data_IF_556972104374
#
_entry.id   IF_556972104374
#
_cell.length_a   1.000
_cell.length_b   1.000
_cell.length_c   1.000
_cell.angle_alpha   90.00
_cell.angle_beta   90.00
_cell.angle_gamma   90.00
#
_symmetry.space_group_name_H-M   'P 1'
#
loop_
_entity.id
_entity.type
_entity.pdbx_description
1 polymer ?
#
# COMPACT_ATOMS: atom_id res chain seq x y z
N UNK A 1 3.85 -4.11 -25.35
CA UNK A 1 5.21 -3.48 -24.70
C UNK A 1 5.73 -2.74 -25.95
N UNK A 2 6.48 -3.71 -26.97
CA UNK A 2 7.44 -3.22 -28.13
C UNK A 2 6.66 -2.29 -29.21
N UNK A 3 5.37 -1.97 -29.53
CA UNK A 3 4.60 -1.35 -29.69
C UNK A 3 5.06 0.44 -29.39
N UNK A 4 4.73 0.59 -28.12
CA UNK A 4 4.35 1.77 -27.39
C UNK A 4 5.90 1.91 -27.28
N UNK A 5 6.66 0.88 -27.24
CA UNK A 5 8.42 1.46 -27.08
C UNK A 5 8.99 2.17 -28.57
N UNK A 6 8.62 1.68 -29.78
CA UNK A 6 9.04 2.26 -30.88
C UNK A 6 7.89 3.50 -31.01
N UNK A 7 7.04 3.78 -31.30
CA UNK A 7 6.70 4.75 -30.70
C UNK A 7 6.93 6.15 -30.41
N UNK A 8 7.18 5.98 -29.00
CA UNK A 8 7.97 6.66 -28.35
C UNK A 8 9.65 7.27 -28.97
N UNK A 9 9.97 6.33 -29.39
CA UNK A 9 11.49 6.34 -30.27
C UNK A 9 11.24 7.41 -31.02
N UNK A 10 10.21 7.09 -31.98
CA UNK A 10 9.63 7.86 -33.39
C UNK A 10 9.44 9.32 -33.32
N UNK A 11 8.67 9.13 -31.26
CA UNK A 11 8.19 10.62 -31.39
C UNK A 11 9.53 11.72 -30.67
N UNK A 12 10.45 10.73 -30.42
CA UNK A 12 11.56 11.66 -30.20
C UNK A 12 11.65 11.97 -28.13
N UNK A 13 10.31 10.41 -27.68
CA UNK A 13 10.55 10.44 -26.11
C UNK A 13 11.72 9.55 -25.37
N UNK A 14 12.29 8.50 -26.44
CA UNK A 14 12.93 7.35 -26.47
C UNK A 14 14.55 7.38 -26.57
N UNK A 15 15.07 6.93 -26.38
CA UNK A 15 16.95 6.67 -27.16
C UNK A 15 17.21 5.41 -26.95
N UNK A 16 18.37 5.11 -27.63
CA UNK A 16 18.76 3.79 -27.41
C UNK A 16 20.24 3.74 -26.84
N UNK A 17 20.97 3.39 -25.98
CA UNK A 17 22.15 3.53 -25.62
C UNK A 17 22.75 2.04 -25.29
N UNK A 18 23.52 1.57 -25.54
CA UNK A 18 24.36 0.09 -25.17
C UNK A 18 23.05 -0.96 -25.44
N UNK A 19 22.51 -1.05 -25.96
CA UNK A 19 21.30 -1.79 -26.65
C UNK A 19 20.08 -1.92 -25.40
N UNK A 20 20.45 -0.95 -24.08
CA UNK A 20 19.34 -0.57 -23.25
C UNK A 20 18.28 0.64 -24.21
N UNK A 21 16.84 0.52 -23.99
CA UNK A 21 16.27 1.74 -24.75
C UNK A 21 15.91 2.11 -23.24
N UNK A 22 16.18 3.69 -23.43
CA UNK A 22 15.49 4.66 -22.23
C UNK A 22 14.32 5.59 -22.55
N UNK A 23 13.78 5.95 -21.62
CA UNK A 23 12.27 6.80 -22.02
C UNK A 23 13.46 8.31 -21.48
N UNK A 24 13.14 9.58 -22.02
CA UNK A 24 14.27 10.81 -22.03
C UNK A 24 13.32 11.57 -20.97
N UNK A 25 13.06 11.40 -19.80
CA UNK A 25 12.32 12.43 -18.95
C UNK A 25 12.21 13.90 -19.07
N UNK A 26 13.12 14.44 -19.76
CA UNK A 26 13.24 15.76 -20.31
C UNK A 26 12.52 16.33 -21.28
N UNK A 27 12.29 15.25 -22.37
CA UNK A 27 11.04 15.36 -23.41
C UNK A 27 9.71 15.66 -23.01
N UNK A 28 9.51 14.86 -21.67
CA UNK A 28 7.96 15.16 -21.00
C UNK A 28 7.70 16.16 -20.26
N UNK A 29 7.30 17.49 -20.92
CA UNK A 29 6.68 19.00 -20.22
C UNK A 29 6.38 18.60 -18.50
N UNK A 30 5.47 17.27 -18.64
CA UNK A 30 4.44 17.11 -17.29
C UNK A 30 4.88 16.22 -16.58
N UNK A 31 6.26 15.85 -16.79
CA UNK A 31 6.90 14.52 -16.01
C UNK A 31 6.85 15.08 -14.19
N UNK A 32 6.48 14.40 -13.39
CA UNK A 32 6.38 14.84 -11.91
C UNK A 32 4.70 15.55 -11.89
N UNK A 33 4.32 16.17 -12.30
CA UNK A 33 2.58 16.35 -12.36
C UNK A 33 1.71 15.66 -11.34
N UNK A 34 1.89 14.16 -11.14
CA UNK A 34 1.34 13.19 -10.59
C UNK A 34 1.86 13.30 -8.78
N UNK A 35 3.37 12.83 -8.63
CA UNK A 35 3.76 13.18 -7.28
C UNK A 35 4.43 14.59 -6.65
N UNK A 36 3.82 15.61 -7.61
CA UNK A 36 4.47 16.81 -7.57
C UNK A 36 6.08 17.48 -7.59
N UNK A 37 6.59 16.77 -7.91
CA UNK A 37 8.20 16.29 -7.74
C UNK A 37 8.36 17.42 -8.65
N UNK A 38 9.76 18.39 -8.57
CA UNK A 38 10.29 19.10 -9.54
C UNK A 38 11.31 18.15 -10.27
N UNK A 39 11.57 18.44 -11.56
CA UNK A 39 12.85 17.47 -12.20
C UNK A 39 14.43 18.10 -10.89
N UNK A 40 14.29 19.38 -11.03
CA UNK A 40 15.29 19.72 -10.13
C UNK A 40 15.53 18.75 -8.66
N UNK A 41 14.66 19.09 -8.73
CA UNK A 41 14.61 17.69 -6.79
C UNK A 41 15.08 16.60 -7.06
N UNK A 42 14.93 15.75 -8.10
CA UNK A 42 15.18 14.82 -8.14
C UNK A 42 16.29 13.83 -8.58
N UNK A 43 16.92 15.19 -8.87
CA UNK A 43 19.31 15.06 -9.02
C UNK A 43 19.37 14.99 -7.90
N UNK A 44 19.05 15.87 -6.71
CA UNK A 44 19.45 15.90 -5.41
C UNK A 44 19.59 14.85 -4.95
N UNK A 45 18.43 14.03 -4.77
CA UNK A 45 18.20 12.61 -3.73
C UNK A 45 18.40 11.42 -4.17
N UNK A 46 18.95 11.31 -5.61
CA UNK A 46 19.48 10.53 -6.20
C UNK A 46 20.84 9.78 -5.43
N UNK A 47 20.67 8.74 -4.51
CA UNK A 47 21.76 7.71 -3.67
C UNK A 47 22.15 6.67 -4.95
N UNK A 48 22.62 7.06 -5.87
CA UNK A 48 22.82 5.92 -6.91
C UNK A 48 24.31 6.06 -7.40
N UNK A 49 25.47 5.43 -7.45
CA UNK A 49 26.56 5.73 -7.82
C UNK A 49 26.16 5.98 -9.23
N UNK A 50 26.99 6.43 -9.85
CA UNK A 50 27.26 6.83 -11.42
C UNK A 50 27.21 6.16 -11.98
N UNK A 51 25.98 5.73 -12.87
CA UNK A 51 26.04 4.39 -13.84
C UNK A 51 26.41 5.59 -14.66
N UNK A 52 27.76 5.65 -15.02
CA UNK A 52 27.93 6.69 -16.59
C UNK A 52 27.56 5.77 -17.69
N UNK A 53 26.69 6.10 -18.46
CA UNK A 53 25.59 6.01 -19.78
C UNK A 53 23.83 6.29 -19.78
N UNK A 54 23.78 7.22 -19.06
CA UNK A 54 22.33 8.10 -19.31
C UNK A 54 22.99 9.05 -19.36
N UNK A 55 21.80 10.13 -20.57
CA UNK A 55 21.66 11.30 -20.96
C UNK A 55 21.04 12.07 -20.05
N UNK A 56 20.47 11.49 -19.13
CA UNK A 56 19.55 12.43 -18.11
C UNK A 56 20.13 11.39 -16.41
N UNK A 57 20.21 11.70 -15.38
CA UNK A 57 20.32 10.69 -14.24
C UNK A 57 19.09 9.88 -13.96
N UNK A 58 17.63 10.65 -14.15
CA UNK A 58 16.44 10.49 -13.91
C UNK A 58 15.55 9.53 -15.41
N UNK A 59 16.65 9.33 -16.30
CA UNK A 59 15.83 8.45 -17.83
C UNK A 59 15.84 7.24 -16.97
N UNK A 60 14.59 6.32 -17.47
CA UNK A 60 14.21 5.16 -16.93
C UNK A 60 14.03 4.19 -18.02
N UNK A 61 14.67 3.08 -18.02
CA UNK A 61 14.54 1.98 -18.73
C UNK A 61 13.42 1.35 -19.33
N UNK A 62 13.14 1.53 -20.75
CA UNK A 62 12.21 0.90 -21.64
C UNK A 62 12.17 -0.90 -21.87
N UNK A 63 13.42 -0.76 -22.15
CA UNK A 63 13.88 -2.27 -22.49
C UNK A 63 15.75 -2.24 -22.48
N UNK A 64 15.81 -3.34 -21.81
CA UNK A 64 16.58 -4.00 -21.07
C UNK A 64 17.33 -5.22 -22.02
N UNK A 65 18.86 -4.78 -22.69
CA UNK A 65 19.15 -6.79 -23.15
C UNK A 65 19.17 -7.72 -21.90
N UNK A 66 18.79 -8.76 -22.50
CA UNK A 66 18.70 -10.08 -21.85
C UNK A 66 20.18 -10.57 -20.99
N UNK A 67 20.47 -10.39 -20.11
CA UNK A 67 21.35 -11.36 -18.80
C UNK A 67 21.06 -12.96 -18.91
N UNK A 68 22.12 -13.73 -18.70
CA UNK A 68 22.80 -14.76 -18.87
C UNK A 68 21.70 -15.66 -18.13
N UNK A 69 20.96 -14.94 -16.90
CA UNK A 69 19.77 -15.27 -15.94
C UNK A 69 18.44 -15.50 -16.90
N UNK A 70 18.40 -14.27 -17.56
CA UNK A 70 17.01 -13.80 -18.51
C UNK A 70 16.58 -15.12 -19.19
N UNK A 71 18.24 -15.17 -19.93
CA UNK A 71 17.94 -16.46 -21.46
C UNK A 71 17.65 -17.92 -20.02
N UNK A 72 18.57 -18.20 -19.26
CA UNK A 72 18.26 -19.88 -18.49
C UNK A 72 16.55 -19.13 -18.47
N UNK A 73 15.80 -18.48 -18.10
CA UNK A 73 14.58 -18.61 -17.53
C UNK A 73 13.61 -18.47 -18.47
N UNK A 74 14.31 -18.29 -19.75
CA UNK A 74 12.92 -18.00 -21.24
C UNK A 74 12.32 -16.64 -20.75
N UNK A 75 13.06 -15.68 -20.03
CA UNK A 75 12.33 -15.09 -19.44
C UNK A 75 13.07 -13.27 -20.83
N UNK A 76 13.06 -13.67 -21.61
CA UNK A 76 13.88 -12.65 -22.98
C UNK A 76 13.23 -12.91 -23.87
N UNK A 77 13.02 -11.84 -24.77
CA UNK A 77 12.16 -11.85 -26.04
C UNK A 77 12.96 -10.99 -27.20
N UNK A 78 12.99 -12.01 -28.43
CA UNK A 78 13.58 -10.66 -29.87
C UNK A 78 12.92 -9.34 -29.50
N UNK A 79 13.35 -8.25 -30.09
CA UNK A 79 13.10 -6.88 -30.36
C UNK A 79 13.95 -6.56 -31.42
N UNK A 80 14.12 -4.91 -32.23
CA UNK A 80 14.90 -3.84 -33.02
C UNK A 80 15.87 -4.22 -32.59
N UNK A 81 16.19 -4.09 -30.79
CA UNK A 81 17.40 -3.45 -29.91
C UNK A 81 17.88 -4.69 -29.72
N UNK A 82 17.92 -6.20 -29.97
CA UNK A 82 17.98 -7.07 -29.71
C UNK A 82 17.34 -8.36 -28.72
N UNK A 83 17.76 -8.91 -28.66
CA UNK A 83 17.28 -9.89 -27.19
C UNK A 83 16.95 -9.19 -26.03
N UNK A 84 15.80 -8.95 -25.11
CA UNK A 84 16.25 -8.37 -24.22
C UNK A 84 14.28 -8.60 -23.47
N UNK A 85 13.88 -7.73 -22.83
CA UNK A 85 13.08 -7.49 -21.55
C UNK A 85 12.58 -6.20 -21.66
N UNK A 86 11.39 -6.74 -21.30
CA UNK A 86 10.64 -4.87 -20.69
C UNK A 86 11.14 -4.48 -19.52
N UNK A 87 11.44 -3.19 -19.40
CA UNK A 87 11.54 -2.37 -17.96
C UNK A 87 10.11 -2.24 -17.32
N UNK A 88 10.20 -2.44 -16.03
CA UNK A 88 8.97 -2.90 -15.21
C UNK A 88 8.07 -1.64 -14.94
N UNK A 89 8.12 -0.48 -15.92
CA UNK A 89 7.20 0.63 -15.94
C UNK A 89 6.50 0.08 -17.44
N UNK A 90 6.61 -0.15 -18.23
CA UNK A 90 6.20 -0.37 -19.71
C UNK A 90 5.26 -1.33 -20.01
N UNK A 91 5.13 -2.50 -19.10
CA UNK A 91 4.63 -2.95 -18.90
C UNK A 91 2.85 -3.23 -18.54
N UNK A 92 2.75 -1.91 -17.54
CA UNK A 92 1.35 -1.61 -17.22
C UNK A 92 0.83 -0.54 -18.33
N UNK A 93 1.86 0.20 -18.91
CA UNK A 93 1.14 1.25 -19.88
C UNK A 93 0.86 0.73 -20.84
N UNK A 94 1.43 -0.53 -21.72
CA UNK A 94 1.13 -1.16 -22.64
C UNK A 94 0.08 -2.54 -21.90
N UNK A 95 -0.08 -2.85 -21.37
CA UNK A 95 -0.94 -3.63 -20.84
C UNK A 95 -2.74 -2.86 -20.64
N UNK A 96 -2.18 -1.93 -19.76
CA UNK A 96 -3.59 -0.92 -19.45
C UNK A 96 -4.02 -0.22 -21.13
N UNK A 97 -3.45 0.03 -21.97
CA UNK A 97 -3.74 0.77 -22.87
C UNK A 97 -4.59 -0.87 -24.02
N UNK A 98 -3.81 -1.60 -24.02
CA UNK A 98 -4.45 -2.59 -25.15
C UNK A 98 -5.68 -3.05 -24.55
N UNK A 99 -6.44 -3.01 -23.16
CA UNK A 99 -7.40 -3.78 -22.61
C UNK A 99 -8.87 -2.12 -22.50
N UNK A 100 -8.52 -1.24 -22.04
CA UNK A 100 -8.63 -0.22 -21.24
C UNK A 100 -8.78 1.07 -22.49
N UNK A 101 -7.65 1.22 -23.41
CA UNK A 101 -7.55 2.05 -24.63
C UNK A 101 -6.57 3.26 -24.27
N UNK A 102 -6.39 4.08 -24.89
CA UNK A 102 -5.54 5.01 -24.77
C UNK A 102 -5.74 5.97 -23.39
N UNK A 103 -7.09 6.24 -23.61
CA UNK A 103 -7.43 7.00 -21.97
C UNK A 103 -8.31 6.49 -21.18
N UNK A 104 -8.61 6.02 -20.02
CA UNK A 104 -9.56 5.50 -19.10
C UNK A 104 -9.79 5.90 -17.84
N UNK A 105 -10.25 5.93 -17.04
CA UNK A 105 -11.42 6.33 -15.98
C UNK A 105 -10.32 6.47 -14.94
N UNK A 106 -9.81 4.69 -14.07
CA UNK A 106 -9.42 5.18 -13.05
C UNK A 106 -8.19 3.80 -12.89
N UNK A 107 -7.20 4.57 -12.61
CA UNK A 107 -6.16 3.88 -11.78
C UNK A 107 -5.64 3.82 -10.60
N UNK A 108 -5.58 2.73 -10.16
CA UNK A 108 -4.90 2.65 -8.43
C UNK A 108 -3.83 1.96 -8.43
N UNK A 109 -3.12 2.10 -6.96
CA UNK A 109 -2.03 1.38 -6.52
C UNK A 109 -1.63 1.85 -5.10
N UNK A 110 -0.62 1.29 -4.58
CA UNK A 110 -0.05 1.59 -3.25
C UNK A 110 0.43 3.31 -3.15
N UNK A 111 0.27 3.85 -2.44
CA UNK A 111 1.06 5.10 -2.38
C UNK A 111 2.81 5.53 -2.73
N UNK A 112 3.51 3.95 -2.86
CA UNK A 112 4.79 4.12 -3.33
C UNK A 112 4.95 4.02 -4.88
N UNK A 113 3.99 3.49 -5.17
CA UNK A 113 3.46 3.39 -6.67
C UNK A 113 3.68 4.88 -7.21
N UNK A 114 3.21 5.96 -6.40
CA UNK A 114 2.88 7.65 -6.95
C UNK A 114 4.08 7.67 -7.47
N UNK A 115 5.22 7.67 -7.23
CA UNK A 115 6.37 7.47 -7.91
C UNK A 115 7.88 6.85 -7.20
N UNK A 116 8.63 6.18 -8.90
CA UNK A 116 8.44 6.44 -9.84
C UNK A 116 7.23 6.03 -10.82
N UNK A 117 6.83 5.04 -10.30
CA UNK A 117 5.88 4.39 -10.93
C UNK A 117 4.87 4.53 -11.99
N UNK A 118 4.22 5.34 -11.67
CA UNK A 118 2.51 5.78 -12.19
C UNK A 118 2.93 7.00 -12.84
N UNK A 119 3.87 7.90 -12.15
CA UNK A 119 4.70 8.91 -13.55
C UNK A 119 5.25 8.60 -14.71
N UNK A 120 5.74 7.14 -14.30
CA UNK A 120 6.67 6.77 -15.56
C UNK A 120 5.51 6.08 -16.27
N UNK A 121 4.42 5.70 -16.04
CA UNK A 121 3.59 5.28 -16.62
C UNK A 121 2.68 6.54 -17.68
N UNK A 122 2.20 7.25 -17.41
CA UNK A 122 1.53 8.42 -17.59
C UNK A 122 2.53 9.12 -18.34
N UNK A 123 3.79 9.65 -18.06
CA UNK A 123 5.02 9.83 -19.34
C UNK A 123 5.15 9.09 -20.40
N UNK A 124 5.27 7.76 -20.01
CA UNK A 124 5.23 6.66 -21.52
C UNK A 124 3.89 6.85 -22.34
N UNK A 125 2.33 6.76 -21.59
CA UNK A 125 1.26 6.31 -22.23
C UNK A 125 0.81 7.55 -23.08
N UNK A 126 1.17 9.15 -22.48
CA UNK A 126 0.53 10.40 -22.87
C UNK A 126 2.26 10.45 -24.16
N UNK A 127 2.91 10.43 -24.11
CA UNK A 127 3.59 10.60 -25.04
C UNK A 127 4.04 9.39 -26.41
N UNK A 128 3.41 8.65 -26.19
CA UNK A 128 2.80 7.53 -26.82
C UNK A 128 1.77 7.92 -27.95
N UNK A 129 0.58 8.28 -27.23
CA UNK A 129 -0.51 8.69 -27.59
C UNK A 129 -0.82 9.89 -27.41
N UNK A 130 -0.19 10.79 -28.21
CA UNK A 130 -0.76 12.39 -27.91
C UNK A 130 -2.15 12.91 -28.16
N UNK A 131 -2.91 13.47 -26.78
CA UNK A 131 -3.36 13.18 -26.41
C UNK A 131 -4.50 12.47 -25.40
N UNK A 132 -3.74 11.42 -25.26
CA UNK A 132 -4.16 10.99 -24.35
C UNK A 132 -4.17 11.43 -23.03
N UNK A 133 -5.09 11.30 -21.80
CA UNK A 133 -5.19 11.59 -19.97
C UNK A 133 -4.40 10.28 -19.44
N UNK A 134 -4.06 9.38 -20.15
CA UNK A 134 -3.93 7.92 -19.52
C UNK A 134 -4.97 7.81 -18.42
N UNK A 135 -5.50 8.16 -17.93
CA UNK A 135 -6.37 7.74 -16.24
C UNK A 135 -6.40 9.10 -15.85
N UNK A 136 -7.87 9.81 -15.95
CA UNK A 136 -8.54 10.84 -15.72
C UNK A 136 -8.49 10.79 -13.81
N UNK A 137 -8.81 9.68 -12.83
CA UNK A 137 -8.46 9.54 -11.45
C UNK A 137 -7.85 8.08 -10.95
N UNK A 138 -6.94 9.09 -10.09
CA UNK A 138 -5.56 8.20 -9.65
C UNK A 138 -6.12 8.17 -8.30
N UNK A 139 -6.41 6.81 -7.46
CA UNK A 139 -6.84 6.28 -6.46
C UNK A 139 -5.26 5.49 -5.51
N UNK A 140 -4.35 5.67 -4.91
CA UNK A 140 -3.55 5.65 -4.13
C UNK A 140 -3.86 4.89 -2.64
N UNK A 141 -3.53 3.88 -1.61
CA UNK A 141 -3.90 3.39 -0.40
C UNK A 141 -2.57 3.62 -0.33
N UNK A 142 -2.46 4.17 1.21
CA UNK A 142 -1.68 4.07 2.11
C UNK A 142 -0.88 2.87 2.43
N UNK A 143 0.34 2.83 3.04
CA UNK A 143 1.10 1.58 3.29
C UNK A 143 0.57 1.06 5.07
N UNK A 144 0.98 -0.43 5.12
CA UNK A 144 1.02 -0.74 5.98
C UNK A 144 2.06 -0.56 7.05
N UNK A 145 1.70 -0.21 8.79
CA UNK A 145 3.03 -0.42 9.64
C UNK A 145 2.80 -1.43 10.40
N UNK A 146 3.61 -1.99 11.26
CA UNK A 146 4.08 -2.88 11.83
C UNK A 146 4.78 -2.41 12.94
N UNK A 147 4.89 -3.30 14.30
CA UNK A 147 6.01 -2.52 15.32
C UNK A 147 5.78 -1.44 15.58
N UNK A 148 4.67 -0.46 15.63
CA UNK A 148 4.98 0.87 16.46
C UNK A 148 4.66 2.00 15.64
N UNK A 149 5.23 1.40 14.09
CA UNK A 149 4.56 2.65 12.86
C UNK A 149 5.53 1.96 11.83
N UNK A 150 6.69 1.16 12.05
CA UNK A 150 7.36 1.13 10.71
C UNK A 150 6.30 0.44 9.28
N UNK A 151 7.04 1.16 8.36
CA UNK A 151 6.36 0.35 7.40
C UNK A 151 6.78 -1.03 6.94
N UNK A 152 6.02 -1.78 6.79
CA UNK A 152 6.19 -3.05 6.29
C UNK A 152 6.99 -3.31 5.06
N UNK A 153 8.00 -3.60 4.92
CA UNK A 153 8.50 -4.40 3.91
C UNK A 153 9.82 -5.36 3.59
N UNK A 154 9.56 -5.78 2.68
CA UNK A 154 10.73 -7.06 2.84
C UNK A 154 12.02 -7.03 2.61
N UNK A 155 12.92 -6.01 2.70
CA UNK A 155 13.75 -5.41 2.93
C UNK A 155 14.15 -5.42 4.50
N UNK A 156 13.18 -4.70 5.40
CA UNK A 156 13.24 -4.62 6.74
C UNK A 156 12.64 -6.24 7.56
N UNK A 157 12.75 -7.10 6.76
CA UNK A 157 12.45 -8.40 7.66
C UNK A 157 10.86 -8.42 8.12
N UNK A 158 10.36 -7.39 8.01
CA UNK A 158 9.17 -7.45 9.09
C UNK A 158 7.82 -7.61 8.15
N UNK A 159 7.44 -8.44 7.12
CA UNK A 159 6.86 -8.50 6.39
C UNK A 159 6.13 -10.22 7.07
N UNK A 160 4.72 -9.67 7.19
CA UNK A 160 3.60 -10.40 7.82
C UNK A 160 2.97 -10.93 7.05
N UNK A 161 2.81 -12.32 6.65
CA UNK A 161 2.02 -12.65 5.23
C UNK A 161 0.36 -12.99 6.13
N UNK A 162 -0.24 -12.95 4.58
CA UNK A 162 -1.95 -13.13 4.73
C UNK A 162 -1.54 -15.36 5.35
N UNK A 163 -0.74 -16.18 4.56
CA UNK A 163 -0.66 -17.05 5.17
C UNK A 163 -0.16 -17.45 6.76
N UNK A 164 0.76 -17.09 6.76
CA UNK A 164 1.43 -16.59 7.83
C UNK A 164 0.33 -16.44 9.40
N UNK A 165 -0.38 -15.61 9.03
CA UNK A 165 -1.79 -15.06 9.82
C UNK A 165 -2.78 -16.14 9.88
N UNK A 166 -3.26 -16.75 8.92
CA UNK A 166 -3.88 -17.69 8.74
C UNK A 166 -3.18 -19.23 9.46
N UNK A 167 -1.90 -19.38 9.62
CA UNK A 167 -1.29 -20.42 10.02
C UNK A 167 -1.35 -19.91 11.45
N UNK A 168 -0.90 -19.15 12.08
CA UNK A 168 -1.24 -18.64 13.49
C UNK A 168 -2.75 -18.85 14.08
N UNK A 169 -3.68 -19.07 13.31
CA UNK A 169 -5.23 -19.26 13.96
C UNK A 169 -6.01 -17.97 13.72
N UNK A 170 -5.45 -17.14 12.85
CA UNK A 170 -6.21 -15.53 12.66
C UNK A 170 -6.90 -16.04 11.33
N UNK A 171 -7.95 -15.84 11.41
CA UNK A 171 -9.32 -15.54 10.38
C UNK A 171 -9.16 -14.96 9.68
N UNK A 172 -9.18 -15.58 8.03
CA UNK A 172 -9.44 -14.67 7.11
C UNK A 172 -10.41 -13.03 7.14
N UNK A 173 -11.90 -13.52 7.63
CA UNK A 173 -12.61 -12.83 7.85
C UNK A 173 -12.30 -11.38 8.88
N UNK A 174 -11.18 -12.04 9.54
CA UNK A 174 -10.50 -10.89 10.51
C UNK A 174 -9.59 -9.95 10.07
N UNK A 175 -8.84 -10.71 9.21
CA UNK A 175 -7.90 -10.08 8.29
C UNK A 175 -8.83 -9.29 7.43
N UNK A 176 -9.56 -9.48 7.08
CA UNK A 176 -10.42 -8.82 5.70
C UNK A 176 -11.24 -7.40 6.86
N UNK A 177 -11.43 -7.41 7.58
CA UNK A 177 -12.19 -6.84 8.41
C UNK A 177 -10.97 -5.43 8.86
N UNK A 178 -9.89 -6.10 9.49
CA UNK A 178 -8.81 -4.86 10.15
C UNK A 178 -8.57 -4.89 8.95
N UNK A 179 -7.89 -5.24 7.57
CA UNK A 179 -7.24 -4.34 7.09
C UNK A 179 -8.63 -3.11 5.78
N UNK A 180 -10.13 -3.34 6.10
CA UNK A 180 -10.57 -2.43 5.21
C UNK A 180 -10.64 -1.43 6.31
N UNK A 181 -10.95 -1.43 8.01
CA UNK A 181 -10.74 -0.47 8.61
C UNK A 181 -9.58 0.35 8.99
N UNK A 182 -8.36 -0.36 8.67
CA UNK A 182 -7.23 0.45 8.58
C UNK A 182 -7.25 1.39 7.28
N UNK A 183 -7.85 1.06 6.16
CA UNK A 183 -8.14 1.68 4.94
C UNK A 183 -8.92 3.14 5.35
N UNK A 184 -10.32 2.85 6.01
CA UNK A 184 -11.47 3.79 6.30
C UNK A 184 -10.72 4.88 7.28
N UNK A 185 -10.11 4.22 8.51
CA UNK A 185 -9.57 5.18 9.18
C UNK A 185 -8.34 6.01 8.88
N UNK A 186 -8.41 6.34 7.54
CA UNK A 186 -6.89 7.33 7.31
C UNK A 186 -5.47 6.99 8.16
N UNK A 187 -5.25 5.69 8.23
CA UNK A 187 -4.10 6.41 9.32
C UNK A 187 -2.50 6.27 8.43
N UNK A 188 -3.04 6.38 7.20
CA UNK A 188 -1.66 6.74 6.45
C UNK A 188 -1.52 8.25 6.04
N UNK A 189 -2.50 8.92 6.35
CA UNK A 189 -1.69 10.13 5.92
C UNK A 189 -1.61 11.05 7.04
N UNK A 190 -0.38 11.29 7.96
CA UNK A 190 -0.03 12.20 8.95
C UNK A 190 -1.11 13.35 10.08
N UNK A 191 -1.49 12.53 10.73
CA UNK A 191 -2.66 12.96 12.00
C UNK A 191 -1.59 13.60 13.14
N UNK A 192 -1.64 15.00 13.75
CA UNK A 192 -0.87 15.07 14.70
C UNK A 192 -1.62 14.27 15.85
N UNK A 193 -0.85 13.55 16.77
CA UNK A 193 -0.68 13.26 17.92
C UNK A 193 -2.46 13.95 18.94
N UNK A 194 -3.39 13.68 18.93
CA UNK A 194 -5.12 13.85 19.50
C UNK A 194 -5.74 12.89 19.06
N UNK A 195 -5.47 11.72 20.26
CA UNK A 195 -6.83 11.32 20.90
C UNK A 195 -7.53 9.97 20.17
N UNK A 196 -6.63 8.76 20.29
CA UNK A 196 -6.79 7.77 19.91
C UNK A 196 -6.99 6.93 21.54
N UNK A 197 -7.35 7.77 22.26
CA UNK A 197 -7.85 7.18 23.68
C UNK A 197 -9.05 6.09 23.45
N UNK A 198 -9.92 6.42 22.49
CA UNK A 198 -11.77 5.97 22.59
C UNK A 198 -11.34 4.83 21.54
N UNK A 199 -10.49 3.72 20.61
CA UNK A 199 -10.89 2.70 20.13
C UNK A 199 -10.32 1.95 20.67
N UNK A 200 -10.77 1.36 22.08
CA UNK A 200 -10.60 0.00 22.77
C UNK A 200 -11.99 -0.41 22.55
N UNK A 201 -11.60 -1.88 22.50
CA UNK A 201 -12.83 -3.24 22.77
C UNK A 201 -13.69 -3.33 22.28
N UNK A 202 -13.81 -3.82 21.06
CA UNK A 202 -15.73 -4.53 20.76
C UNK A 202 -15.79 -5.53 21.95
N UNK A 203 -16.07 -5.11 23.14
CA UNK A 203 -16.63 -6.83 24.32
C UNK A 203 -18.02 -6.51 23.75
N UNK A 204 -18.05 -7.44 23.49
CA UNK A 204 -20.05 -7.80 23.15
C UNK A 204 -20.68 -7.54 24.81
N UNK A 205 -21.92 -6.47 24.46
CA UNK A 205 -22.59 -6.57 25.70
C UNK A 205 -23.39 -7.39 26.22
N UNK A 206 -23.58 -8.91 25.51
CA UNK A 206 -24.24 -9.75 26.00
C UNK A 206 -23.35 -10.56 26.67
N UNK A 207 -21.87 -10.77 26.44
CA UNK A 207 -21.10 -10.99 27.65
C UNK A 207 -20.64 -10.29 28.95
N UNK A 208 -21.08 -9.17 29.07
CA UNK A 208 -20.33 -8.05 29.73
C UNK A 208 -22.11 -7.97 30.81
N UNK A 209 -23.15 -8.18 29.99
CA UNK A 209 -24.49 -8.34 31.05
C UNK A 209 -24.61 -9.84 31.93
N UNK A 210 -24.01 -10.97 30.87
CA UNK A 210 -23.82 -12.29 31.29
C UNK A 210 -23.25 -12.28 32.76
N UNK A 211 -21.84 -11.94 32.40
CA UNK A 211 -20.86 -11.56 33.88
C UNK A 211 -21.51 -11.02 34.96
N UNK A 212 -22.22 -9.58 35.27
CA UNK A 212 -23.13 -9.10 36.15
C UNK A 212 -23.74 -9.42 36.36
N UNK A 213 -24.60 -10.51 35.45
CA UNK A 213 -25.79 -11.30 35.90
C UNK A 213 -25.19 -12.30 36.89
N UNK A 214 -24.31 -12.94 36.43
CA UNK A 214 -23.61 -14.08 37.17
C UNK A 214 -22.73 -13.36 38.65
N UNK A 215 -22.54 -12.61 38.43
CA UNK A 215 -21.66 -11.91 39.97
C UNK A 215 -23.38 -11.26 40.46
N UNK A 216 -24.56 -10.97 40.14
CA UNK A 216 -25.49 -10.81 41.16
C UNK A 216 -25.79 -12.08 41.58
N UNK A 217 -25.75 -13.42 40.79
CA UNK A 217 -26.23 -14.14 41.45
C UNK A 217 -25.39 -14.60 42.60
N UNK A 218 -23.63 -14.90 42.45
CA UNK A 218 -22.65 -14.77 43.64
C UNK A 218 -22.93 -13.92 44.54
N UNK A 219 -23.19 -12.90 44.40
CA UNK A 219 -23.97 -12.30 45.93
C UNK A 219 -24.76 -12.57 46.33
N UNK A 220 -25.88 -13.70 45.39
CA UNK A 220 -27.27 -13.31 46.09
C UNK A 220 -26.81 -14.82 47.04
N UNK A 221 -26.04 -15.74 46.89
CA UNK A 221 -25.41 -16.78 47.28
C UNK A 221 -24.53 -16.71 48.52
N UNK A 222 -23.93 -15.19 48.44
CA UNK A 222 -23.18 -15.41 49.63
C UNK A 222 -21.58 -15.19 48.99
N UNK A 223 -21.20 -16.16 48.04
CA UNK A 223 -20.06 -16.41 47.11
C UNK A 223 -19.00 -14.61 46.78
N UNK A 224 -18.66 -14.28 47.69
CA UNK A 224 -18.12 -13.27 47.81
C UNK A 224 -16.60 -12.93 46.56
N UNK A 225 -16.00 -14.70 46.97
CA UNK A 225 -15.21 -14.41 46.21
C UNK A 225 -14.81 -14.49 44.59
N UNK A 226 -15.91 -15.78 43.99
CA UNK A 226 -16.01 -15.41 42.48
C UNK A 226 -16.89 -13.98 42.54
N UNK A 227 -17.86 -13.35 43.33
CA UNK A 227 -17.73 -12.05 42.76
C UNK A 227 -17.18 -10.89 42.45
N UNK A 228 -15.82 -11.02 43.75
CA UNK A 228 -14.70 -10.19 43.15
C UNK A 228 -14.01 -10.51 42.16
N UNK A 229 -13.57 -12.24 41.61
CA UNK A 229 -13.21 -12.68 40.39
C UNK A 229 -13.35 -11.79 39.38
N UNK A 230 -15.26 -11.66 39.13
CA UNK A 230 -15.98 -11.05 38.26
C UNK A 230 -15.60 -10.04 37.80
N UNK A 231 -15.47 -9.21 38.92
CA UNK A 231 -15.61 -7.55 39.13
C UNK A 231 -13.67 -7.79 38.55
N UNK A 232 -13.08 -8.17 38.87
CA UNK A 232 -11.24 -8.54 38.35
C UNK A 232 -11.57 -9.02 36.78
N UNK A 233 -12.60 -9.69 36.12
CA UNK A 233 -12.21 -9.64 34.83
C UNK A 233 -12.84 -8.85 33.96
N UNK A 234 -14.22 -8.47 34.72
CA UNK A 234 -14.89 -6.96 33.95
C UNK A 234 -13.66 -5.91 34.01
N UNK A 235 -12.68 -5.63 34.99
CA UNK A 235 -11.92 -4.14 34.79
C UNK A 235 -10.95 -4.47 34.19
N UNK A 236 -10.54 -6.09 33.74
CA UNK A 236 -9.04 -5.91 32.96
C UNK A 236 -9.64 -6.07 31.15
N UNK A 237 -10.94 -6.20 31.10
CA UNK A 237 -11.75 -5.99 30.16
C UNK A 237 -12.27 -4.57 30.01
N UNK A 238 -11.69 -3.45 30.54
CA UNK A 238 -12.26 -2.04 30.62
C UNK A 238 -13.04 -1.54 31.32
N UNK A 239 -14.54 -2.45 31.93
CA UNK A 239 -15.74 -2.33 32.26
C UNK A 239 -15.34 -1.76 34.17
N UNK A 240 -16.11 -0.78 34.10
CA UNK A 240 -16.31 -0.35 35.86
C UNK A 240 -17.51 -0.78 36.39
N UNK A 241 -18.06 -1.34 37.27
CA UNK A 241 -19.30 -1.53 37.75
C UNK A 241 -19.44 -0.66 38.90
N UNK A 242 -20.61 0.14 38.82
CA UNK A 242 -20.87 0.79 39.91
C UNK A 242 -22.64 -0.24 40.54
N UNK A 243 -22.57 -0.54 41.87
CA UNK A 243 -23.88 -1.33 42.59
C UNK A 243 -24.73 0.57 43.05
N UNK A 244 -26.01 0.27 42.27
CA UNK A 244 -26.61 1.23 42.90
C UNK A 244 -27.43 0.76 44.34
N UNK A 245 -28.04 1.99 44.64
CA UNK A 245 -28.97 1.36 46.19
C UNK A 245 -29.97 1.02 46.37
N UNK A 246 -30.80 0.48 44.42
CA UNK A 246 -31.38 0.00 44.23
C UNK A 246 -31.37 -1.59 44.04
N UNK A 247 -30.02 -2.01 44.28
CA UNK A 247 -29.37 -3.36 44.22
C UNK A 247 -28.91 -3.62 42.70
N UNK A 248 -29.22 -2.98 41.33
CA UNK A 248 -28.58 -2.69 40.52
C UNK A 248 -27.59 -2.50 39.98
N UNK A 249 -26.75 -3.16 39.47
CA UNK A 249 -25.36 -3.31 39.29
C UNK A 249 -25.38 -2.42 37.72
N UNK A 250 -24.67 -1.51 37.18
CA UNK A 250 -24.83 -0.18 36.25
C UNK A 250 -23.22 -0.73 35.47
N UNK A 251 -23.02 -0.66 34.60
CA UNK A 251 -21.75 -0.80 34.30
C UNK A 251 -21.19 0.82 32.93
N UNK A 252 -19.98 0.62 33.41
CA UNK A 252 -19.42 1.91 32.28
C UNK A 252 -18.43 1.70 31.59
N UNK A 253 -17.72 1.94 30.61
CA UNK A 253 -16.90 1.68 30.01
C UNK A 253 -15.26 3.13 30.72
N UNK A 254 -14.30 2.13 31.29
CA UNK A 254 -13.44 2.61 31.45
C UNK A 254 -12.57 3.35 30.58
N UNK A 255 -11.89 4.68 30.26
CA UNK A 255 -11.45 5.72 29.40
C UNK A 255 -10.18 5.38 29.34
#
# INVERSE_FOLDING_TARGET
MLHIIDRLIKAGHAYVLGGTVYFSIESYKHYGALSGRKLGDMISGSRVEVVAEKLHPGDFVLWKPATDLDMKLGACWPSPWGVGRPGWHVECSAMSYRYLGESFDIHGGGADLMFPHHENEISQSCCAFPGSEYARYWVHNGFLTVNGGEKMSKSLGNVITVRGLLGNGVDGEVIRVLNKSAMLMGMFRNFPERKLSNIRSLVDEDEINRLIEKRAEAKGRGDFELADEIRKSLSDMGIGISDGKDGATRWHRKN
#
